data_IF_484948577486
#
_entry.id   IF_484948577486
#
_cell.length_a   1.000
_cell.length_b   1.000
_cell.length_c   1.000
_cell.angle_alpha   90.00
_cell.angle_beta   90.00
_cell.angle_gamma   90.00
#
_symmetry.space_group_name_H-M   'P 1'
#
loop_
_entity.id
_entity.type
_entity.pdbx_description
1 polymer ?
#
# COMPACT_ATOMS: atom_id res chain seq x y z
N UNK A 1 30.01 -52.22 0.25
CA UNK A 1 30.09 -51.45 1.15
C UNK A 1 29.71 -49.78 0.18
N UNK A 2 28.35 -49.34 -0.44
CA UNK A 2 28.40 -48.56 -1.67
C UNK A 2 27.00 -47.88 -1.56
N UNK A 3 25.73 -48.19 -0.85
CA UNK A 3 24.42 -47.77 -0.85
C UNK A 3 23.92 -46.86 0.23
N UNK A 4 24.96 -46.67 1.30
CA UNK A 4 24.70 -45.38 2.17
C UNK A 4 25.20 -44.47 1.97
N UNK A 5 26.31 -44.46 1.09
CA UNK A 5 26.70 -43.11 0.56
C UNK A 5 26.10 -42.19 -0.71
N UNK A 6 24.58 -42.79 -0.95
CA UNK A 6 24.51 -42.05 -2.79
C UNK A 6 22.64 -41.29 -1.91
N UNK A 7 22.73 -41.90 -0.09
CA UNK A 7 21.63 -41.12 0.26
C UNK A 7 22.37 -40.07 1.26
N UNK A 8 23.34 -39.70 1.11
CA UNK A 8 23.81 -38.41 1.83
C UNK A 8 24.24 -37.41 0.92
N UNK A 9 24.21 -37.54 -0.25
CA UNK A 9 24.38 -36.85 -0.97
C UNK A 9 23.29 -35.50 -1.61
N UNK A 10 22.05 -36.22 -1.52
CA UNK A 10 20.51 -35.98 -1.64
C UNK A 10 20.25 -34.51 -1.15
N UNK A 11 20.37 -35.01 0.27
CA UNK A 11 20.28 -34.09 1.13
C UNK A 11 21.10 -32.37 1.12
N UNK A 12 22.15 -32.87 1.23
CA UNK A 12 22.58 -31.36 0.66
C UNK A 12 22.43 -30.60 -0.58
N UNK A 13 22.28 -31.29 -1.43
CA UNK A 13 21.60 -30.51 -2.98
C UNK A 13 20.25 -30.03 -2.58
N UNK A 14 19.62 -30.73 -1.78
CA UNK A 14 18.39 -29.64 -1.29
C UNK A 14 18.42 -28.60 -0.66
N UNK A 15 19.32 -28.67 0.50
CA UNK A 15 19.35 -27.39 0.96
C UNK A 15 20.34 -26.36 0.61
N UNK A 16 20.95 -26.58 -0.09
CA UNK A 16 21.56 -25.45 -1.13
C UNK A 16 20.75 -24.55 -2.22
N UNK A 17 19.39 -25.35 -2.48
CA UNK A 17 18.53 -24.56 -3.35
C UNK A 17 17.87 -23.51 -2.21
N UNK A 18 17.49 -23.55 -1.28
CA UNK A 18 16.62 -23.29 -0.34
C UNK A 18 17.32 -21.66 0.06
N UNK A 19 17.54 -20.80 -0.74
CA UNK A 19 17.80 -19.45 -0.40
C UNK A 19 17.01 -18.77 0.30
N UNK A 20 17.18 -18.06 1.43
CA UNK A 20 15.80 -16.93 2.12
C UNK A 20 15.21 -16.69 1.54
N UNK A 21 14.49 -16.36 0.36
CA UNK A 21 13.83 -15.71 -0.08
C UNK A 21 13.08 -14.32 0.45
N UNK A 22 14.21 -13.26 0.75
CA UNK A 22 13.73 -12.06 1.50
C UNK A 22 12.59 -11.51 0.98
N UNK A 23 11.14 -11.87 1.26
CA UNK A 23 10.17 -11.26 1.30
C UNK A 23 10.26 -9.81 1.08
N UNK A 24 10.14 -9.27 -0.05
CA UNK A 24 9.95 -7.92 -0.72
C UNK A 24 9.19 -7.31 -0.26
N UNK A 25 8.82 -6.18 0.63
CA UNK A 25 7.86 -5.64 0.74
C UNK A 25 7.00 -5.40 -0.48
N UNK A 26 5.64 -5.67 -0.42
CA UNK A 26 4.76 -5.76 -1.65
C UNK A 26 4.82 -4.15 -2.41
N UNK A 27 4.93 -4.06 -3.54
CA UNK A 27 4.91 -2.44 -4.11
C UNK A 27 3.50 -1.97 -3.39
N UNK A 28 3.83 -0.57 -3.55
CA UNK A 28 2.42 0.13 -2.51
C UNK A 28 1.50 -0.01 -3.42
N UNK A 29 1.28 0.15 -4.87
CA UNK A 29 0.54 -0.44 -5.93
C UNK A 29 -0.38 -1.46 -5.83
N UNK A 30 0.55 -2.84 -5.79
CA UNK A 30 -0.03 -4.12 -5.54
C UNK A 30 -0.85 -4.21 -3.95
N UNK A 31 -0.44 -3.57 -2.98
CA UNK A 31 -1.19 -3.56 -1.71
C UNK A 31 -2.55 -2.77 -1.76
N UNK A 32 -2.42 -1.52 -2.42
CA UNK A 32 -3.64 -0.54 -2.87
C UNK A 32 -4.63 -1.86 -3.65
N UNK A 33 -4.37 -2.36 -4.69
CA UNK A 33 -5.34 -3.01 -5.41
C UNK A 33 -5.60 -4.44 -4.88
N UNK A 34 -4.61 -5.24 -3.90
CA UNK A 34 -5.39 -6.17 -3.04
C UNK A 34 -6.30 -5.34 -1.60
N UNK A 35 -6.24 -4.47 -1.26
CA UNK A 35 -7.17 -4.32 -0.41
C UNK A 35 -8.03 -3.65 -0.97
N UNK A 36 -8.31 -3.14 -2.31
CA UNK A 36 -9.49 -3.28 -3.39
C UNK A 36 -9.88 -1.32 -3.20
N UNK A 37 -8.77 -0.84 -2.02
CA UNK A 37 -9.78 0.41 -1.61
C UNK A 37 -8.18 1.81 -1.98
N UNK A 38 -8.56 2.81 -2.42
CA UNK A 38 -7.52 4.18 -2.14
C UNK A 38 -7.80 4.89 -1.77
N UNK A 39 -7.75 4.81 -0.12
CA UNK A 39 -7.92 5.88 0.53
C UNK A 39 -7.47 7.38 0.34
N UNK A 40 -7.80 8.40 0.88
CA UNK A 40 -7.36 10.19 0.01
C UNK A 40 -7.90 10.79 1.16
N UNK A 41 -6.36 11.37 1.94
CA UNK A 41 -6.63 12.25 3.13
C UNK A 41 -7.38 13.95 1.92
N UNK A 42 -8.28 14.43 2.37
CA UNK A 42 -8.47 15.25 1.67
C UNK A 42 -8.92 16.51 3.02
N UNK A 43 -8.96 17.99 2.94
CA UNK A 43 -9.00 19.11 4.32
C UNK A 43 -10.28 19.47 3.76
N UNK A 44 -10.98 19.08 5.11
CA UNK A 44 -12.53 20.16 5.02
C UNK A 44 -12.24 21.58 4.91
N UNK A 45 -13.30 21.88 4.07
CA UNK A 45 -13.46 23.31 3.25
C UNK A 45 -12.34 23.72 3.52
N UNK A 46 -11.70 23.44 2.05
CA UNK A 46 -10.72 24.20 1.24
C UNK A 46 -10.97 24.12 -0.26
N UNK A 47 -11.80 25.42 -0.61
CA UNK A 47 -12.84 25.72 -1.94
C UNK A 47 -11.80 25.69 -2.21
N UNK A 48 -11.78 25.61 -4.33
CA UNK A 48 -12.59 24.66 -4.88
C UNK A 48 -12.27 23.25 -4.61
N UNK A 49 -10.69 22.77 -3.66
CA UNK A 49 -10.22 21.59 -3.97
C UNK A 49 -11.31 20.08 -2.88
N UNK A 50 -11.50 20.96 -1.99
CA UNK A 50 -12.99 19.80 -0.98
C UNK A 50 -14.03 20.84 -0.49
N UNK A 51 -14.99 20.95 -0.43
CA UNK A 51 -15.94 21.21 0.27
C UNK A 51 -17.51 20.19 0.15
N UNK A 52 -17.87 19.60 1.41
CA UNK A 52 -18.61 18.76 1.85
C UNK A 52 -18.84 18.04 0.47
N UNK A 53 -18.23 17.27 0.26
CA UNK A 53 -18.14 15.91 -0.38
C UNK A 53 -17.63 16.51 -1.89
N UNK A 54 -17.80 17.08 -2.37
CA UNK A 54 -17.29 17.89 -3.54
C UNK A 54 -16.27 18.44 -3.98
N UNK A 55 -15.39 19.04 -5.38
CA UNK A 55 -14.33 19.40 -5.59
C UNK A 55 -13.42 18.83 -6.27
N UNK A 56 -11.91 19.42 -6.67
CA UNK A 56 -10.92 19.19 -7.70
C UNK A 56 -10.46 18.09 -6.44
N UNK A 57 -9.76 17.96 -6.08
CA UNK A 57 -9.36 16.55 -5.18
C UNK A 57 -10.52 15.59 -4.98
N UNK A 58 -11.71 15.54 -4.59
CA UNK A 58 -12.33 14.79 -4.66
C UNK A 58 -12.85 14.03 -6.44
N UNK A 59 -12.65 14.76 -7.17
CA UNK A 59 -12.82 14.29 -8.55
C UNK A 59 -11.77 13.79 -9.48
N UNK A 60 -10.49 13.97 -8.89
CA UNK A 60 -9.36 13.94 -9.36
C UNK A 60 -8.81 12.16 -8.20
N UNK A 61 -9.48 12.14 -6.85
CA UNK A 61 -9.66 10.97 -6.19
C UNK A 61 -10.40 9.56 -6.99
N UNK A 62 -11.17 10.45 -7.29
CA UNK A 62 -12.36 9.59 -8.05
C UNK A 62 -12.06 9.18 -9.43
N UNK A 63 -11.43 9.33 -10.18
CA UNK A 63 -10.63 8.99 -11.57
C UNK A 63 -9.44 8.28 -11.34
N UNK A 64 -8.87 8.62 -10.29
CA UNK A 64 -7.22 7.64 -9.67
C UNK A 64 -8.02 6.20 -9.51
N UNK A 65 -9.00 6.25 -8.48
CA UNK A 65 -9.47 4.90 -7.98
C UNK A 65 -10.32 4.11 -9.12
N UNK A 66 -10.91 4.91 -10.19
CA UNK A 66 -11.02 4.26 -11.08
C UNK A 66 -10.30 3.59 -12.29
N UNK A 67 -9.23 4.20 -12.40
CA UNK A 67 -8.12 4.01 -13.48
C UNK A 67 -7.44 2.78 -12.44
N UNK A 68 -7.19 2.81 -11.17
CA UNK A 68 -6.28 1.93 -10.35
C UNK A 68 -7.65 0.47 -10.27
N UNK A 69 -9.04 0.74 -10.66
CA UNK A 69 -9.76 -0.68 -10.51
C UNK A 69 -10.02 -1.17 -9.12
N UNK A 70 -10.35 -0.16 -8.10
CA UNK A 70 -10.64 -0.25 -6.86
C UNK A 70 -11.04 1.02 -5.97
N UNK A 71 -12.19 0.52 -5.22
CA UNK A 71 -13.17 1.65 -4.44
C UNK A 71 -12.41 2.98 -3.96
N UNK A 72 -12.79 4.00 -4.19
CA UNK A 72 -12.62 5.13 -3.29
C UNK A 72 -12.97 5.45 -1.93
N UNK A 73 -12.10 5.78 -1.24
CA UNK A 73 -12.71 6.18 0.23
C UNK A 73 -11.92 7.38 0.63
N UNK A 74 -12.67 8.02 0.67
CA UNK A 74 -11.87 9.84 1.02
C UNK A 74 -11.97 9.60 2.84
N UNK A 75 -11.40 10.33 3.23
CA UNK A 75 -10.81 10.84 4.74
C UNK A 75 -10.66 12.34 5.17
N UNK A 76 -11.73 12.84 5.22
CA UNK A 76 -11.67 13.70 5.26
C UNK A 76 -11.27 14.78 6.64
N UNK A 77 -10.70 15.75 6.64
CA UNK A 77 -9.90 15.81 8.09
C UNK A 77 -9.57 17.14 8.41
N UNK A 78 -9.22 18.29 9.49
CA UNK A 78 -9.05 19.54 9.42
C UNK A 78 -7.65 20.16 9.59
N UNK A 79 -7.41 20.77 8.54
CA UNK A 79 -5.77 21.13 8.77
C UNK A 79 -5.50 21.70 9.98
N UNK A 80 -3.77 20.85 9.89
CA UNK A 80 -3.17 21.49 11.49
C UNK A 80 -2.75 22.70 11.19
N UNK A 81 -1.61 22.87 12.22
CA UNK A 81 -0.16 23.97 11.87
C UNK A 81 0.24 23.90 10.68
N UNK A 82 0.76 22.93 10.51
CA UNK A 82 1.85 22.13 9.58
C UNK A 82 1.47 20.99 9.02
N UNK A 83 1.36 21.02 7.23
CA UNK A 83 1.26 20.51 6.14
C UNK A 83 1.87 19.05 6.60
N UNK A 84 3.34 18.93 6.83
CA UNK A 84 4.36 18.12 7.31
C UNK A 84 3.83 16.81 8.08
N UNK A 85 3.27 17.59 9.38
CA UNK A 85 2.58 16.97 10.20
C UNK A 85 0.99 16.44 9.79
N UNK A 86 0.11 16.75 9.23
CA UNK A 86 -0.96 16.46 8.51
C UNK A 86 -0.78 15.38 7.45
N UNK A 87 0.44 15.25 6.65
CA UNK A 87 1.07 14.17 5.93
C UNK A 87 1.85 12.76 6.39
N UNK A 88 2.49 13.21 7.50
CA UNK A 88 2.74 12.02 8.47
C UNK A 88 1.97 11.58 9.22
N UNK A 89 0.74 11.93 9.80
CA UNK A 89 -0.58 11.61 10.19
C UNK A 89 -1.31 10.57 8.75
N UNK A 90 -1.68 11.17 7.77
CA UNK A 90 -2.61 10.60 6.90
C UNK A 90 -2.14 10.05 5.99
N UNK A 91 -1.10 10.22 6.07
CA UNK A 91 0.27 9.11 4.80
C UNK A 91 0.82 8.30 5.08
N UNK A 92 1.71 8.48 5.98
CA UNK A 92 3.53 7.74 6.14
C UNK A 92 2.14 6.73 7.32
N UNK A 93 1.90 7.43 8.68
CA UNK A 93 1.31 6.33 10.20
C UNK A 93 0.65 5.38 9.45
N UNK A 94 -0.53 5.96 8.74
CA UNK A 94 -1.81 5.45 8.39
C UNK A 94 -2.30 5.36 9.55
N UNK A 95 -3.96 5.47 9.19
CA UNK A 95 -5.04 5.15 9.84
C UNK A 95 -5.60 3.53 8.96
N UNK A 96 -5.36 2.59 9.40
CA UNK A 96 -6.22 1.52 8.91
C UNK A 96 -4.86 0.53 8.87
#
# INVERSE_FOLDING_TARGET
>A
MKRRQLLSGSAAALAALATPAWAQDKPALQRIRERGSLVVGVYNEMPPFHNAGQGIDVALAGALAKALGVKLTLLPFNAGEDMNDDLRAMVWRGHY
#
